data_IF_554293589509
#
_entry.id   IF_554293589509
#
_cell.length_a   1.000
_cell.length_b   1.000
_cell.length_c   1.000
_cell.angle_alpha   90.00
_cell.angle_beta   90.00
_cell.angle_gamma   90.00
#
_symmetry.space_group_name_H-M   'P 1'
#
loop_
_entity.id
_entity.type
_entity.pdbx_description
1 polymer ?
#
# COMPACT_ATOMS: atom_id res chain seq x y z
N UNK A 1 5.09 -29.69 -20.76
CA UNK A 1 5.27 -30.61 -19.76
C UNK A 1 6.39 -30.44 -19.53
N UNK A 2 6.77 -28.75 -18.65
CA UNK A 2 7.61 -28.73 -18.01
C UNK A 2 7.29 -28.87 -16.18
N UNK A 3 8.25 -29.52 -15.46
CA UNK A 3 7.87 -29.68 -14.16
C UNK A 3 8.62 -29.23 -13.22
N UNK A 4 7.93 -28.88 -12.29
CA UNK A 4 8.18 -28.63 -10.57
C UNK A 4 9.18 -27.75 -10.06
N UNK A 5 8.38 -26.85 -9.26
CA UNK A 5 8.73 -25.72 -8.10
C UNK A 5 10.04 -26.11 -7.35
N UNK A 6 11.03 -25.23 -7.29
CA UNK A 6 12.11 -25.03 -6.01
C UNK A 6 11.17 -24.52 -5.00
N UNK A 7 10.70 -25.25 -4.44
CA UNK A 7 10.53 -24.88 -2.51
C UNK A 7 11.80 -24.46 -2.36
N UNK A 8 12.19 -23.40 -1.73
CA UNK A 8 12.98 -22.79 -0.61
C UNK A 8 12.62 -22.16 1.02
N UNK A 9 12.75 -23.53 1.43
CA UNK A 9 12.91 -23.27 2.69
C UNK A 9 13.66 -23.49 3.40
N UNK A 10 15.23 -23.04 4.48
CA UNK A 10 14.24 -22.08 5.41
C UNK A 10 15.59 -20.89 5.26
N UNK A 11 15.87 -19.77 5.79
CA UNK A 11 16.64 -18.77 5.73
C UNK A 11 17.85 -19.19 6.97
N UNK A 12 19.04 -19.74 6.33
CA UNK A 12 20.05 -19.96 7.34
C UNK A 12 20.61 -18.94 8.17
N UNK A 13 20.72 -18.01 9.16
CA UNK A 13 21.41 -17.21 9.39
C UNK A 13 22.84 -17.46 9.92
N UNK A 14 23.65 -16.41 9.59
CA UNK A 14 24.84 -16.65 10.04
C UNK A 14 25.20 -16.54 11.21
N UNK A 15 26.06 -17.62 11.60
CA UNK A 15 26.64 -17.50 12.97
C UNK A 15 27.75 -16.88 13.10
N UNK A 16 27.52 -15.31 13.10
CA UNK A 16 28.33 -14.29 13.35
C UNK A 16 27.72 -13.48 14.11
N UNK A 17 28.01 -12.66 15.16
CA UNK A 17 27.26 -11.20 15.81
C UNK A 17 27.28 -10.37 14.74
N UNK A 18 27.46 -10.55 13.87
CA UNK A 18 27.67 -8.99 13.07
C UNK A 18 26.84 -8.82 12.10
N UNK A 19 26.10 -7.42 12.43
CA UNK A 19 24.94 -7.39 11.40
C UNK A 19 25.65 -7.26 9.67
N UNK A 20 24.10 -7.76 9.02
CA UNK A 20 24.16 -8.34 7.83
C UNK A 20 24.41 -6.84 6.96
N UNK A 21 25.68 -6.67 6.33
CA UNK A 21 25.62 -5.45 5.89
C UNK A 21 25.73 -4.87 4.44
N UNK A 22 24.06 -6.10 4.28
CA UNK A 22 22.94 -5.72 2.82
C UNK A 22 21.52 -5.63 4.00
N UNK A 23 21.67 -5.69 5.16
CA UNK A 23 20.42 -5.03 5.44
C UNK A 23 20.30 -3.65 5.15
N UNK A 24 20.07 -3.21 4.58
CA UNK A 24 18.92 -2.07 4.02
C UNK A 24 17.92 -2.32 4.98
N UNK A 25 18.12 -1.47 5.94
CA UNK A 25 16.55 -1.05 6.88
C UNK A 25 16.37 0.12 5.70
N UNK A 26 15.51 -0.27 5.39
CA UNK A 26 14.23 1.14 5.07
C UNK A 26 14.11 1.83 5.96
N UNK A 27 14.81 2.69 6.03
CA UNK A 27 14.34 3.86 7.29
C UNK A 27 13.13 4.44 6.58
N UNK A 28 11.96 3.52 8.00
CA UNK A 28 10.65 3.76 7.40
C UNK A 28 10.61 4.99 8.83
N UNK A 29 10.69 6.11 7.44
CA UNK A 29 10.54 7.30 8.52
C UNK A 29 9.79 7.24 9.60
N UNK A 30 9.44 7.65 10.75
CA UNK A 30 9.06 7.26 12.12
C UNK A 30 7.35 7.80 11.22
N UNK A 31 6.49 6.77 11.81
CA UNK A 31 5.17 7.03 11.13
C UNK A 31 4.43 8.08 11.88
N UNK A 32 4.46 9.25 11.48
CA UNK A 32 3.99 10.31 12.01
C UNK A 32 2.25 10.12 11.92
N UNK A 33 1.31 10.63 12.77
CA UNK A 33 0.16 10.62 12.92
C UNK A 33 -0.46 11.73 11.55
N UNK A 34 -1.44 10.28 10.65
CA UNK A 34 -1.66 11.50 9.58
C UNK A 34 -2.21 12.67 9.78
N UNK A 35 -2.00 13.54 8.89
CA UNK A 35 -2.14 14.82 9.03
C UNK A 35 -3.75 14.55 8.93
N UNK A 36 -4.47 15.81 9.13
CA UNK A 36 -5.82 16.16 8.90
C UNK A 36 -6.22 15.96 7.38
N UNK A 37 -4.89 16.41 6.85
CA UNK A 37 -5.30 16.98 5.22
C UNK A 37 -5.21 15.23 4.61
N UNK A 38 -4.29 14.27 4.85
CA UNK A 38 -3.91 13.04 4.11
C UNK A 38 -5.14 12.00 4.56
N UNK A 39 -5.68 12.45 6.08
CA UNK A 39 -7.03 11.91 6.37
C UNK A 39 -8.54 12.17 5.62
N UNK A 40 -8.47 13.57 5.10
CA UNK A 40 -9.64 14.20 4.01
C UNK A 40 -8.90 14.01 2.58
N UNK A 41 -8.14 13.35 2.66
CA UNK A 41 -7.69 12.86 1.16
C UNK A 41 -8.14 11.27 0.86
N UNK A 42 -7.83 10.54 1.61
CA UNK A 42 -8.28 8.96 2.12
C UNK A 42 -9.89 8.77 1.80
N UNK A 43 -10.53 9.73 2.89
CA UNK A 43 -11.88 10.11 2.64
C UNK A 43 -13.00 9.96 1.55
N UNK A 44 -11.73 11.05 0.67
CA UNK A 44 -12.45 11.64 -0.58
C UNK A 44 -11.74 10.29 -1.86
N UNK A 45 -10.88 9.60 -1.78
CA UNK A 45 -10.45 8.38 -2.10
C UNK A 45 -11.37 7.13 -1.95
N UNK A 46 -12.07 7.34 -0.62
CA UNK A 46 -12.96 6.26 -0.62
C UNK A 46 -14.48 6.38 -0.99
N UNK A 47 -14.74 7.84 -1.17
CA UNK A 47 -16.09 8.15 -1.75
C UNK A 47 -15.87 8.07 -3.49
N UNK A 48 -14.70 8.56 -3.91
CA UNK A 48 -14.90 8.07 -5.71
C UNK A 48 -14.23 6.52 -5.44
N UNK A 49 -13.71 5.54 -4.99
CA UNK A 49 -13.87 4.39 -5.41
C UNK A 49 -15.37 3.72 -5.05
N UNK A 50 -15.79 4.25 -4.58
CA UNK A 50 -17.26 3.67 -4.27
C UNK A 50 -18.22 3.96 -5.46
N UNK A 51 -17.92 4.87 -6.03
CA UNK A 51 -18.62 5.72 -7.16
C UNK A 51 -18.24 4.85 -8.64
N UNK A 52 -19.64 4.67 -9.33
CA UNK A 52 -18.54 3.81 -10.80
C UNK A 52 -18.51 4.75 -11.50
N UNK A 53 -17.87 5.98 -11.54
CA UNK A 53 -17.31 6.34 -12.37
C UNK A 53 -15.29 6.54 -12.03
N UNK A 54 -15.46 5.49 -13.03
CA UNK A 54 -13.40 4.54 -12.98
C UNK A 54 -12.37 6.02 -13.93
N UNK A 55 -13.05 7.07 -13.87
CA UNK A 55 -12.05 8.10 -14.54
C UNK A 55 -11.84 9.37 -13.18
N UNK A 56 -12.46 9.32 -12.10
CA UNK A 56 -11.63 10.32 -11.76
C UNK A 56 -10.45 10.53 -11.04
N UNK A 57 -9.43 11.30 -11.92
CA UNK A 57 -8.11 10.71 -11.44
C UNK A 57 -8.03 11.61 -9.68
N UNK A 58 -6.69 11.48 -9.36
CA UNK A 58 -6.07 12.10 -7.98
C UNK A 58 -6.44 13.56 -8.06
N UNK A 59 -6.76 14.08 -7.25
CA UNK A 59 -6.79 15.76 -7.66
C UNK A 59 -5.29 16.15 -6.98
N UNK A 60 -4.67 15.49 -6.20
CA UNK A 60 -3.53 15.98 -5.28
C UNK A 60 -2.52 15.62 -6.27
N UNK A 61 -1.11 16.37 -5.85
CA UNK A 61 -0.02 16.50 -6.79
C UNK A 61 1.06 15.02 -6.48
N UNK A 62 1.69 14.77 -7.83
CA UNK A 62 1.99 13.22 -7.78
C UNK A 62 2.99 12.98 -6.31
N UNK A 63 3.42 11.81 -6.32
CA UNK A 63 4.17 11.80 -4.67
C UNK A 63 3.87 12.73 -3.39
N UNK A 64 2.61 13.33 -3.51
CA UNK A 64 2.00 13.61 -2.20
C UNK A 64 1.88 12.50 -1.43
N UNK A 65 1.90 12.54 0.16
CA UNK A 65 1.16 11.52 1.11
C UNK A 65 -0.20 12.01 0.68
N UNK A 66 -0.91 13.29 0.35
CA UNK A 66 -2.23 13.14 0.25
C UNK A 66 -2.54 12.48 -1.01
N UNK A 67 -1.80 12.63 -2.03
CA UNK A 67 -2.23 12.00 -3.37
C UNK A 67 -2.04 10.12 -2.85
N UNK A 68 -0.98 9.50 -2.37
CA UNK A 68 -0.92 8.23 -1.59
C UNK A 68 -2.22 7.93 -0.78
N UNK A 69 -2.28 9.03 -0.03
CA UNK A 69 -3.76 8.61 0.67
C UNK A 69 -4.99 8.44 0.19
N UNK A 70 -5.54 9.12 -1.01
CA UNK A 70 -6.38 9.34 -2.25
C UNK A 70 -6.66 8.35 -2.63
N UNK A 71 -5.59 7.63 -3.07
CA UNK A 71 -5.61 6.14 -3.41
C UNK A 71 -5.21 4.57 -2.86
N UNK A 72 -4.72 4.83 -1.89
CA UNK A 72 -5.45 3.89 -0.95
C UNK A 72 -6.80 4.28 -0.26
N UNK A 73 -7.66 5.26 -0.21
CA UNK A 73 -8.95 5.45 -0.05
C UNK A 73 -9.66 4.68 -0.89
N UNK A 74 -9.41 4.90 -2.62
CA UNK A 74 -10.08 4.65 -3.39
C UNK A 74 -10.08 3.45 -3.95
N UNK A 75 -8.72 2.38 -3.41
CA UNK A 75 -8.96 1.02 -3.60
C UNK A 75 -9.71 0.51 -2.37
N UNK A 76 -10.06 1.29 -1.64
CA UNK A 76 -10.57 0.34 -0.36
C UNK A 76 -11.84 1.20 -0.45
N UNK A 77 -12.11 1.82 -1.04
CA UNK A 77 -13.87 2.31 -1.66
C UNK A 77 -14.44 1.41 -2.64
N UNK A 78 -13.31 0.58 -3.60
CA UNK A 78 -13.69 -0.42 -4.96
C UNK A 78 -13.98 -1.57 -4.34
N UNK A 79 -13.21 -2.12 -3.41
CA UNK A 79 -13.33 -3.42 -2.53
C UNK A 79 -14.67 -3.35 -2.29
N UNK A 80 -15.58 -1.83 -1.32
CA UNK A 80 -16.57 -2.32 -0.80
C UNK A 80 -18.31 -2.49 -1.79
N UNK A 81 -17.76 -2.05 -2.80
CA UNK A 81 -18.19 -1.86 -4.00
C UNK A 81 -18.81 -3.74 -4.57
N UNK A 82 -17.93 -4.09 -4.84
CA UNK A 82 -17.24 -5.78 -4.85
C UNK A 82 -18.33 -6.33 -3.73
N UNK A 83 -18.11 -6.15 -2.80
CA UNK A 83 -18.62 -7.03 -1.60
C UNK A 83 -19.92 -6.70 -1.03
N UNK A 84 -20.95 -5.96 -1.69
CA UNK A 84 -22.27 -5.90 -1.87
C UNK A 84 -23.06 -6.61 -2.63
N UNK A 85 -22.29 -7.15 -3.78
CA UNK A 85 -22.53 -8.19 -4.58
C UNK A 85 -23.41 -9.32 -4.16
N UNK A 86 -24.37 -9.98 -4.00
CA UNK A 86 -25.26 -11.01 -3.31
C UNK A 86 -25.00 -11.71 -4.13
#
# INVERSE_FOLDING_TARGET
MCPEKPTVVPISAPGLGLPNPIQYYPYQSPLLPASESEKEAYERGVKAGKREAENQKNPYPDNSEQAKAYEHGYLDGQKIRFTDIP
#
